data_IF_634702783455
#
_entry.id   IF_634702783455
#
_cell.length_a   1.000
_cell.length_b   1.000
_cell.length_c   1.000
_cell.angle_alpha   90.00
_cell.angle_beta   90.00
_cell.angle_gamma   90.00
#
_symmetry.space_group_name_H-M   'P 1'
#
loop_
_entity.id
_entity.type
_entity.pdbx_description
1 polymer ?
#
# COMPACT_ATOMS: atom_id res chain seq x y z
N UNK A 1 -22.86 -0.04 -0.09
CA UNK A 1 -21.82 -0.13 -0.98
C UNK A 1 -20.60 -1.54 -0.05
N UNK A 2 -20.58 -2.31 -0.87
CA UNK A 2 -20.14 -3.97 -0.36
C UNK A 2 -19.02 -3.72 0.54
N UNK A 3 -17.89 -2.93 -0.25
CA UNK A 3 -16.71 -2.66 0.93
C UNK A 3 -16.53 -1.63 2.49
N UNK A 4 -17.53 -1.22 2.17
CA UNK A 4 -18.49 -0.61 3.41
C UNK A 4 -18.75 -1.59 4.62
N UNK A 5 -19.78 -2.68 4.27
CA UNK A 5 -20.44 -3.55 5.08
C UNK A 5 -18.94 -4.29 5.69
N UNK A 6 -18.06 -4.78 4.37
CA UNK A 6 -17.00 -5.68 4.77
C UNK A 6 -15.86 -5.04 5.80
N UNK A 7 -15.55 -3.70 5.46
CA UNK A 7 -14.72 -2.85 6.90
C UNK A 7 -15.58 -2.57 8.05
N UNK A 8 -16.66 -2.48 8.16
CA UNK A 8 -17.65 -2.52 9.00
C UNK A 8 -17.45 -3.75 9.80
N UNK A 9 -17.62 -5.06 9.34
CA UNK A 9 -17.51 -6.17 9.50
C UNK A 9 -16.00 -6.89 10.21
N UNK A 10 -14.74 -6.26 9.42
CA UNK A 10 -13.87 -6.45 10.75
C UNK A 10 -13.26 -5.57 11.28
N UNK A 11 -14.10 -3.89 11.50
CA UNK A 11 -13.84 -3.12 12.76
C UNK A 11 -14.77 -3.50 13.69
N UNK A 12 -15.84 -4.48 13.91
CA UNK A 12 -16.24 -4.87 14.90
C UNK A 12 -15.79 -5.93 15.06
N UNK A 13 -15.07 -6.28 14.62
CA UNK A 13 -14.38 -7.58 14.79
C UNK A 13 -12.87 -7.57 15.81
N UNK A 14 -12.49 -6.82 16.21
CA UNK A 14 -11.52 -6.46 17.02
C UNK A 14 -10.24 -7.68 17.06
N UNK A 15 -10.96 -8.99 17.30
CA UNK A 15 -10.51 -10.17 17.88
C UNK A 15 -9.78 -10.80 16.34
N UNK A 16 -11.11 -10.75 15.18
CA UNK A 16 -10.50 -10.90 13.83
C UNK A 16 -9.42 -10.00 12.91
N UNK A 17 -9.45 -9.39 13.64
CA UNK A 17 -8.44 -8.21 12.62
C UNK A 17 -7.40 -8.03 13.44
N UNK A 18 -6.87 -8.54 14.86
CA UNK A 18 -5.80 -8.88 15.38
C UNK A 18 -5.04 -10.37 14.87
N UNK A 19 -6.17 -11.33 14.97
CA UNK A 19 -5.54 -12.68 14.19
C UNK A 19 -5.19 -12.45 12.63
N UNK A 20 -5.76 -11.44 12.26
CA UNK A 20 -5.14 -10.94 10.65
C UNK A 20 -4.20 -10.37 10.67
N UNK A 21 -3.32 -9.43 11.54
CA UNK A 21 -2.72 -8.53 11.76
C UNK A 21 -1.11 -9.48 12.27
N UNK A 22 -1.62 -10.84 13.08
CA UNK A 22 -0.55 -11.52 13.72
C UNK A 22 -0.14 -12.21 12.46
N UNK A 23 -0.86 -13.01 11.25
CA UNK A 23 -0.62 -13.59 10.36
C UNK A 23 0.47 -13.60 9.66
N UNK A 24 1.46 -14.44 9.31
CA UNK A 24 1.98 -14.73 8.31
C UNK A 24 1.92 -13.81 7.02
N UNK A 25 1.19 -13.85 6.45
CA UNK A 25 0.84 -13.01 4.66
C UNK A 25 0.83 -11.91 5.05
N UNK A 26 -0.49 -11.22 6.31
CA UNK A 26 -0.27 -10.14 6.49
C UNK A 26 0.90 -9.22 6.64
N UNK A 27 1.90 -9.56 7.75
CA UNK A 27 3.09 -9.45 7.81
C UNK A 27 4.16 -8.84 7.01
N UNK A 28 3.99 -10.06 5.88
CA UNK A 28 4.76 -10.09 4.35
C UNK A 28 4.22 -8.91 3.64
N UNK A 29 2.78 -8.89 3.57
CA UNK A 29 2.10 -7.83 2.49
C UNK A 29 2.50 -6.31 3.80
N UNK A 30 2.44 -6.13 4.71
CA UNK A 30 2.97 -5.15 5.72
C UNK A 30 4.39 -4.47 5.10
N UNK A 31 5.05 -5.75 4.75
CA UNK A 31 6.47 -5.33 4.86
C UNK A 31 6.69 -4.69 3.38
N UNK A 32 6.18 -5.17 2.24
CA UNK A 32 6.21 -5.01 1.10
C UNK A 32 5.38 -3.85 1.01
N UNK A 33 4.53 -3.11 1.54
CA UNK A 33 3.75 -1.82 1.67
C UNK A 33 4.78 -0.85 2.00
N UNK A 34 5.07 -1.16 3.09
CA UNK A 34 6.45 -0.43 3.69
C UNK A 34 7.72 0.19 3.11
N UNK A 35 8.37 -1.33 2.27
CA UNK A 35 8.95 -1.10 1.04
C UNK A 35 9.15 -0.56 -0.14
N UNK A 36 7.57 -0.62 -0.78
CA UNK A 36 7.19 0.33 -1.68
C UNK A 36 7.32 2.00 -1.09
N UNK A 37 6.50 2.31 -0.01
CA UNK A 37 6.61 3.91 0.25
C UNK A 37 7.87 3.88 0.86
N UNK A 38 8.69 3.34 1.60
CA UNK A 38 10.38 3.89 1.86
C UNK A 38 10.70 4.14 0.14
N UNK A 39 10.22 3.42 -0.73
CA UNK A 39 10.99 3.81 -2.02
C UNK A 39 10.83 4.63 -2.72
N UNK A 40 9.54 5.13 -2.79
CA UNK A 40 8.76 6.25 -3.53
C UNK A 40 9.08 7.23 -2.63
N UNK A 41 10.07 7.35 -1.45
CA UNK A 41 9.85 8.50 -0.65
C UNK A 41 8.87 9.13 -0.15
N UNK A 42 8.24 8.50 0.11
CA UNK A 42 6.54 8.58 0.90
C UNK A 42 7.17 8.96 2.41
N UNK A 43 8.18 8.17 2.84
CA UNK A 43 8.21 8.71 4.53
C UNK A 43 9.77 8.91 4.48
N UNK A 44 10.09 9.56 3.73
CA UNK A 44 11.38 10.27 4.07
C UNK A 44 11.45 11.51 3.96
N UNK A 45 10.50 12.14 4.35
CA UNK A 45 10.22 13.67 5.18
C UNK A 45 10.26 14.68 3.80
N UNK A 46 10.36 14.24 2.80
CA UNK A 46 10.38 15.74 1.46
C UNK A 46 8.95 16.04 1.08
N UNK A 47 7.79 15.50 1.41
CA UNK A 47 6.31 15.93 1.33
C UNK A 47 5.01 15.49 2.34
N UNK A 48 5.22 16.73 3.15
CA UNK A 48 4.25 16.54 3.79
C UNK A 48 2.79 15.98 3.75
N UNK A 49 2.35 14.87 4.21
CA UNK A 49 1.01 14.14 3.87
C UNK A 49 -0.36 15.59 3.99
N UNK A 50 -0.28 16.68 3.53
CA UNK A 50 -1.09 17.42 4.12
C UNK A 50 -2.42 16.87 3.94
N UNK A 51 -3.36 15.90 3.24
CA UNK A 51 -4.12 15.61 3.23
C UNK A 51 -4.70 14.48 2.45
N UNK A 52 -5.91 13.44 2.68
CA UNK A 52 -6.25 12.50 2.08
C UNK A 52 -6.22 12.44 0.21
N UNK A 53 -6.08 13.50 -0.52
CA UNK A 53 -6.08 14.08 -1.68
C UNK A 53 -4.77 13.53 -2.30
N UNK A 54 -3.96 14.71 -1.28
CA UNK A 54 -2.15 14.52 -1.71
C UNK A 54 -1.81 13.34 -1.36
N UNK A 55 -2.00 12.17 -0.50
CA UNK A 55 -1.85 11.07 -0.30
C UNK A 55 -1.82 9.83 -1.51
N UNK A 56 -3.37 10.08 -1.98
CA UNK A 56 -3.97 9.58 -3.02
C UNK A 56 -2.95 9.58 -4.50
N UNK A 57 -2.67 11.28 -4.63
CA UNK A 57 -1.95 11.37 -5.67
C UNK A 57 -0.74 10.84 -5.86
N UNK A 58 0.18 11.05 -4.13
CA UNK A 58 1.38 10.68 -4.53
C UNK A 58 1.19 8.82 -4.44
N UNK A 59 0.43 8.02 -4.01
CA UNK A 59 0.07 6.47 -4.40
C UNK A 59 0.28 6.35 -5.89
N UNK A 60 -1.16 7.30 -6.77
CA UNK A 60 -1.02 7.13 -8.13
C UNK A 60 0.53 7.06 -8.64
N UNK A 61 1.37 8.09 -8.30
CA UNK A 61 2.09 8.13 -8.68
C UNK A 61 3.37 7.14 -8.76
N UNK A 62 3.78 6.43 -7.56
CA UNK A 62 4.38 5.65 -7.41
C UNK A 62 3.70 4.37 -8.19
N UNK A 63 2.51 4.17 -8.17
CA UNK A 63 2.27 3.18 -9.03
C UNK A 63 2.49 3.38 -10.21
N UNK A 64 2.56 4.27 -11.01
CA UNK A 64 2.83 4.78 -12.52
C UNK A 64 4.45 4.38 -12.72
N UNK A 65 5.37 4.69 -11.52
CA UNK A 65 6.68 4.41 -11.51
C UNK A 65 7.08 3.23 -11.49
N UNK A 66 5.99 2.28 -10.70
CA UNK A 66 6.33 0.93 -11.12
C UNK A 66 6.01 0.65 -11.89
N UNK A 67 4.76 0.65 -12.21
CA UNK A 67 4.31 0.09 -13.46
C UNK A 67 5.35 0.37 -14.91
N UNK A 68 6.00 1.68 -14.79
CA UNK A 68 7.31 1.73 -15.88
C UNK A 68 8.51 1.01 -15.98
N UNK A 69 8.97 0.86 -14.81
CA UNK A 69 9.90 -0.23 -14.09
C UNK A 69 9.87 -1.52 -14.19
N UNK A 70 8.27 -1.98 -14.16
CA UNK A 70 7.90 -3.56 -14.60
C UNK A 70 8.30 -3.72 -16.20
N UNK A 71 7.69 -2.65 -17.09
CA UNK A 71 7.50 -2.57 -18.53
C UNK A 71 9.10 -2.75 -19.04
N UNK A 72 9.77 -1.71 -18.07
CA UNK A 72 11.36 -1.29 -18.61
C UNK A 72 12.03 -3.34 -18.38
N UNK A 73 11.69 -3.87 -17.09
CA UNK A 73 12.27 -4.61 -16.92
C UNK A 73 12.26 -6.55 -17.96
N UNK A 74 10.67 -6.08 -17.77
CA UNK A 74 10.32 -7.24 -19.24
C UNK A 74 10.52 -6.96 -20.30
N UNK A 75 10.92 -5.49 -21.04
CA UNK A 75 12.13 -5.24 -22.67
C UNK A 75 13.10 -5.62 -22.51
N UNK A 76 13.71 -5.75 -21.19
CA UNK A 76 15.08 -6.25 -20.78
C UNK A 76 15.21 -7.68 -20.91
N UNK A 77 14.05 -8.41 -20.67
CA UNK A 77 13.68 -10.07 -20.75
C UNK A 77 13.48 -10.70 -21.69
N UNK A 78 13.21 -10.23 -23.05
CA UNK A 78 13.10 -10.49 -24.19
C UNK A 78 14.36 -10.16 -25.16
#
# INVERSE_FOLDING_TARGET
MPLRVLFRYLSNNEKLIKRLAESKPMRQTAQFVVYILIRAGMISGSRPISGPKDFIKQLKDIADQLKRQLEEKNKFKK
#
